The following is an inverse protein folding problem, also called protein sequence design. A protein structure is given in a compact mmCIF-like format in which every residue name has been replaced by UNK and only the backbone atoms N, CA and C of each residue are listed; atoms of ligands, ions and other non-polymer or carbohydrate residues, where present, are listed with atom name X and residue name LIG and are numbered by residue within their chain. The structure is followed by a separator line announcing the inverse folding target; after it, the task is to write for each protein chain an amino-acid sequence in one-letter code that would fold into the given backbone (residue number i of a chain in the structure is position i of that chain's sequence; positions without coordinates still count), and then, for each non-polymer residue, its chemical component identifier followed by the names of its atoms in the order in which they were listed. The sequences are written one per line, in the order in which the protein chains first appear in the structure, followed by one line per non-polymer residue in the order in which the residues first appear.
data_IF_044489533658
#
_entry.id   IF_044489533658
#
_cell.length_a   1.000
_cell.length_b   1.000
_cell.length_c   1.000
_cell.angle_alpha   90.00
_cell.angle_beta   90.00
_cell.angle_gamma   90.00
#
_symmetry.space_group_name_H-M   'P 1'
#
loop_
_entity.id
_entity.type
_entity.pdbx_description
1 polymer ?
#
# COMPACT_ATOMS: atom_id res chain seq x y z
N UNK A 1 16.46 0.69 -4.34
CA UNK A 1 15.39 0.58 -5.37
C UNK A 1 15.67 2.27 -5.79
N UNK A 2 15.72 2.60 -6.88
CA UNK A 2 15.53 4.17 -7.01
C UNK A 2 14.44 4.66 -7.05
N UNK A 3 13.90 6.15 -6.90
CA UNK A 3 12.28 6.81 -6.75
C UNK A 3 11.72 6.47 -7.90
N UNK A 4 12.01 6.12 -9.06
CA UNK A 4 11.43 5.49 -9.95
C UNK A 4 10.76 4.17 -10.07
N UNK A 5 11.47 3.29 -9.73
CA UNK A 5 10.87 2.21 -9.24
C UNK A 5 9.83 1.99 -8.13
N UNK A 6 10.35 2.52 -7.02
CA UNK A 6 9.56 2.67 -6.07
C UNK A 6 7.75 2.85 -6.31
N UNK A 7 7.98 3.98 -7.31
CA UNK A 7 6.72 4.45 -7.66
C UNK A 7 5.99 3.65 -8.69
N UNK A 8 6.92 2.69 -9.84
CA UNK A 8 6.22 1.34 -10.43
C UNK A 8 5.19 0.43 -9.70
N UNK A 9 6.16 0.40 -8.04
CA UNK A 9 5.95 -1.13 -7.29
C UNK A 9 4.67 -0.35 -6.74
N UNK A 10 4.41 0.82 -6.28
CA UNK A 10 3.56 1.50 -5.42
C UNK A 10 1.74 1.79 -6.54
N UNK A 11 2.54 1.88 -8.05
CA UNK A 11 1.39 1.89 -9.13
C UNK A 11 0.91 0.35 -9.22
N UNK A 12 1.73 -0.64 -9.41
CA UNK A 12 1.02 -1.89 -8.90
C UNK A 12 0.61 -2.59 -7.93
N UNK A 13 0.51 -1.79 -6.92
CA UNK A 13 -0.20 -1.81 -5.44
C UNK A 13 -1.71 -1.27 -5.82
N UNK A 14 -1.55 -0.01 -6.25
CA UNK A 14 -2.62 0.31 -6.44
C UNK A 14 -3.68 -0.48 -7.72
N UNK A 15 -3.02 -0.76 -8.56
CA UNK A 15 -3.85 -1.88 -9.32
C UNK A 15 -4.41 -2.96 -8.79
N UNK A 16 -3.54 -3.41 -7.95
CA UNK A 16 -4.06 -4.94 -7.25
C UNK A 16 -5.19 -4.47 -6.18
N UNK A 17 -5.10 -3.44 -5.32
CA UNK A 17 -6.15 -3.07 -4.78
C UNK A 17 -7.74 -3.56 -4.89
N UNK A 18 -8.32 -3.52 -6.15
CA UNK A 18 -9.78 -3.82 -6.26
C UNK A 18 -9.85 -5.39 -6.30
N UNK A 19 -8.85 -6.12 -6.70
CA UNK A 19 -8.52 -7.45 -6.88
C UNK A 19 -7.98 -7.94 -5.10
N UNK A 20 -7.37 -7.52 -4.38
CA UNK A 20 -7.25 -8.05 -3.09
C UNK A 20 -8.43 -7.69 -2.13
N UNK A 21 -9.05 -6.47 -2.43
CA UNK A 21 -10.91 -6.16 -1.80
C UNK A 21 -11.71 -7.78 -2.39
N UNK A 22 -11.46 -7.76 -3.50
CA UNK A 22 -12.55 -9.13 -4.25
C UNK A 22 -12.16 -10.77 -3.39
N UNK A 23 -10.84 -10.81 -3.34
CA UNK A 23 -10.30 -11.97 -2.32
C UNK A 23 -10.35 -11.94 -1.00
N UNK A 24 -10.60 -10.98 -0.86
CA UNK A 24 -10.44 -11.07 1.18
C UNK A 24 -11.87 -10.54 1.37
N UNK A 25 -12.40 -11.23 1.92
CA UNK A 25 -14.01 -11.52 2.58
C UNK A 25 -13.93 -10.49 3.60
N UNK A 26 -12.82 -10.37 4.52
CA UNK A 26 -12.37 -10.00 5.72
C UNK A 26 -11.51 -8.48 5.99
N UNK A 27 -12.14 -7.30 5.90
CA UNK A 27 -11.15 -6.36 6.09
C UNK A 27 -9.69 -6.68 6.23
N UNK A 28 -9.63 -7.44 7.77
CA UNK A 28 -8.36 -7.77 8.89
C UNK A 28 -7.83 -8.78 7.45
N UNK A 29 -8.12 -9.17 6.57
CA UNK A 29 -7.32 -9.87 5.50
C UNK A 29 -6.48 -9.21 4.55
N UNK A 30 -7.49 -8.18 3.96
CA UNK A 30 -6.90 -6.90 2.81
C UNK A 30 -6.02 -6.24 4.15
N UNK A 31 -6.62 -5.68 5.08
CA UNK A 31 -5.33 -5.01 5.73
C UNK A 31 -4.13 -5.68 5.43
N UNK A 32 -3.98 -6.72 6.09
CA UNK A 32 -2.58 -7.23 6.23
C UNK A 32 -2.39 -7.78 5.02
N UNK A 33 -2.71 -7.86 4.41
CA UNK A 33 -2.55 -8.19 2.66
C UNK A 33 -1.80 -6.56 2.11
N UNK A 34 -2.09 -6.10 2.28
CA UNK A 34 -1.90 -4.33 1.55
C UNK A 34 -0.50 -4.14 2.69
N UNK A 35 -0.57 -4.20 4.15
CA UNK A 35 0.17 -3.28 4.91
C UNK A 35 1.45 -4.43 4.45
N UNK A 36 1.73 -5.79 4.18
CA UNK A 36 2.75 -6.49 3.91
C UNK A 36 3.58 -6.23 2.02
N UNK A 37 2.54 -5.59 1.56
CA UNK A 37 3.19 -5.72 0.45
C UNK A 37 3.41 -4.17 0.31
N UNK A 38 3.13 -2.75 1.62
CA UNK A 38 3.58 -1.44 1.39
C UNK A 38 4.93 -1.71 1.87
N UNK A 39 4.92 -2.74 3.18
CA UNK A 39 6.26 -2.95 4.26
C UNK A 39 7.18 -3.51 3.35
N UNK A 40 7.40 -4.65 2.61
CA UNK A 40 7.85 -4.68 0.99
C UNK A 40 8.49 -3.91 0.27
N UNK A 41 7.54 -2.58 -0.58
CA UNK A 41 8.25 -1.75 -0.98
C UNK A 41 8.92 -0.78 -0.22
N UNK A 42 8.98 -0.51 1.08
CA UNK A 42 9.54 0.78 2.08
C UNK A 42 10.66 -0.43 2.21
N UNK A 43 10.82 -1.62 2.39
CA UNK A 43 12.06 -2.46 2.83
C UNK A 43 13.26 -1.99 1.39
N UNK A 44 12.51 -1.99 0.34
CA UNK A 44 13.64 -1.89 -0.71
C UNK A 44 13.57 -0.77 -1.06
N UNK A 45 13.46 0.29 -0.03
CA UNK A 45 13.50 1.43 -0.19
C UNK A 45 15.15 2.42 0.45
N UNK A 46 16.00 2.93 -0.17
CA UNK A 46 17.26 3.07 0.18
C UNK A 46 17.79 4.62 1.08
N UNK A 47 16.36 4.94 0.95
CA UNK A 47 16.75 6.30 2.00
C UNK A 47 15.42 6.42 3.08
N UNK A 48 16.17 6.92 3.96
CA UNK A 48 14.48 7.63 5.04
C UNK A 48 13.90 7.97 3.93
N UNK A 49 13.70 9.37 2.99
CA UNK A 49 13.14 10.04 2.29
C UNK A 49 12.41 9.27 1.49
N UNK A 50 12.69 8.20 0.74
CA UNK A 50 12.09 7.17 -0.30
C UNK A 50 11.01 6.52 1.04
N UNK A 51 11.43 6.23 2.08
CA UNK A 51 10.64 5.14 2.74
C UNK A 51 9.14 6.17 3.65
N UNK A 52 9.64 7.49 3.71
CA UNK A 52 8.16 8.62 4.04
C UNK A 52 7.49 8.61 2.59
N UNK A 53 8.51 8.45 1.39
CA UNK A 53 7.64 8.81 0.45
C UNK A 53 6.41 7.72 0.02
N UNK A 54 7.16 6.13 0.17
CA UNK A 54 6.11 5.20 -0.07
C UNK A 54 5.12 5.21 1.14
N UNK A 55 5.29 5.66 1.90
CA UNK A 55 4.16 5.31 3.15
C UNK A 55 2.80 6.59 2.54
N UNK A 56 3.34 7.45 2.46
CA UNK A 56 2.17 8.53 1.84
C UNK A 56 1.55 8.43 0.92
N UNK A 57 2.37 7.47 -0.20
CA UNK A 57 1.58 7.11 -1.53
C UNK A 57 0.58 5.98 -1.12
N UNK A 58 1.25 4.97 0.15
CA UNK A 58 -0.18 4.12 0.23
C UNK A 58 -1.06 4.27 0.77
N UNK A 59 -0.85 5.73 1.88
CA UNK A 59 -1.98 6.37 2.22
C UNK A 59 -2.62 6.74 1.22
N UNK A 60 -2.11 7.80 0.18
CA UNK A 60 -2.89 8.38 -0.62
C UNK A 60 -4.06 6.82 -1.87
N UNK A 61 -2.81 6.25 -2.21
CA UNK A 61 -3.80 4.79 -2.62
C UNK A 61 -4.91 4.36 -1.87
N UNK A 62 -5.22 4.12 -0.56
CA UNK A 62 -6.00 3.84 0.61
C UNK A 62 -7.06 4.76 0.15
N UNK A 63 -7.01 6.24 0.23
CA UNK A 63 -7.96 6.85 0.24
C UNK A 63 -8.99 7.29 -1.26
N UNK A 64 -7.81 7.08 -2.31
CA UNK A 64 -8.65 6.73 -3.26
C UNK A 64 -9.40 5.68 -3.90
N UNK A 65 -9.12 4.55 -2.93
CA UNK A 65 -10.06 3.26 -2.89
C UNK A 65 -10.77 4.02 -1.72
N UNK A 66 -10.95 4.96 -0.83
CA UNK A 66 -12.07 4.97 -0.23
C UNK A 66 -12.12 4.01 0.95
N UNK A 67 -10.57 3.79 1.54
CA UNK A 67 -10.51 2.69 2.68
C UNK A 67 -9.32 3.51 3.46
N UNK A 68 -10.29 4.89 4.29
CA UNK A 68 -9.81 5.61 5.21
C UNK A 68 -9.34 4.89 6.46
N UNK A 69 -7.83 4.89 7.10
CA UNK A 69 -7.84 5.10 8.18
C UNK A 69 -8.97 4.17 9.67
N UNK A 70 -10.03 4.63 9.14
CA UNK A 70 -11.32 4.45 10.28
C UNK A 70 -11.68 3.16 9.86
N UNK A 71 -11.31 2.53 8.87
CA UNK A 71 -11.58 1.07 8.74
C UNK A 71 -10.77 0.29 9.25
N UNK A 72 -9.59 0.36 9.71
CA UNK A 72 -8.65 -0.44 10.63
C UNK A 72 -9.27 -0.97 11.59
N UNK A 73 -10.02 -0.04 12.63
CA UNK A 73 -10.03 -0.66 13.89
C UNK A 73 -11.79 -0.62 13.79
N UNK A 74 -12.04 -1.76 12.98
CA UNK A 74 -14.09 -2.14 13.29
C UNK A 74 -14.03 -3.82 12.64
#
# INVERSE_FOLDING_TARGET
MDRAELRRHLERLDAAVPALRASSPDRRHFWQAFANMAAAIEQEATTGEDVQFVGRRADEILSWHGLESTDQNV
#
